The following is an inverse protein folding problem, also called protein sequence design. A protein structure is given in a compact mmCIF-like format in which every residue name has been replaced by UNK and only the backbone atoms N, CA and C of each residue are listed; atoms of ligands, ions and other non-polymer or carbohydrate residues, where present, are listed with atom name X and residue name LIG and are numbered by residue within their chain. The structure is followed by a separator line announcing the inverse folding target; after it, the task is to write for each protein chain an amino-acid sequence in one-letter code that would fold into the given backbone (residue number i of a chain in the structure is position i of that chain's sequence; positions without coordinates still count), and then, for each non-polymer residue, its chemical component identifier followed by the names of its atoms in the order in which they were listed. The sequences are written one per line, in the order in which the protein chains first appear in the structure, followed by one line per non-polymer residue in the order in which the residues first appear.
data_IF_974169162360
#
_entry.id   IF_974169162360
#
_cell.length_a   1.000
_cell.length_b   1.000
_cell.length_c   1.000
_cell.angle_alpha   90.00
_cell.angle_beta   90.00
_cell.angle_gamma   90.00
#
_symmetry.space_group_name_H-M   'P 1'
#
loop_
_entity.id
_entity.type
_entity.pdbx_description
1 polymer ?
#
# COMPACT_ATOMS: atom_id res chain seq x y z
N UNK A 1 -22.53 14.34 14.08
CA UNK A 1 -21.88 13.37 15.50
C UNK A 1 -21.11 12.68 14.80
N UNK A 2 -20.09 12.58 15.05
CA UNK A 2 -18.65 11.74 14.66
C UNK A 2 -18.81 11.72 13.22
N UNK A 3 -17.80 12.24 12.91
CA UNK A 3 -16.99 11.54 11.62
C UNK A 3 -15.64 10.43 11.95
N UNK A 4 -15.81 9.78 11.65
CA UNK A 4 -15.11 8.56 12.12
C UNK A 4 -13.32 8.86 11.86
N UNK A 5 -12.10 8.04 12.45
CA UNK A 5 -11.04 8.71 11.84
C UNK A 5 -11.01 8.90 10.34
N UNK A 6 -10.50 9.86 9.60
CA UNK A 6 -10.53 10.07 8.51
C UNK A 6 -9.38 8.56 8.04
N UNK A 7 -9.42 7.95 7.69
CA UNK A 7 -8.93 6.66 6.63
C UNK A 7 -7.65 7.39 6.15
N UNK A 8 -6.31 7.54 6.35
CA UNK A 8 -5.03 7.32 6.18
C UNK A 8 -5.03 6.61 4.98
N UNK A 9 -5.13 6.83 3.55
CA UNK A 9 -4.92 6.64 2.40
C UNK A 9 -5.14 7.04 1.45
N UNK A 10 -5.04 7.16 -0.07
CA UNK A 10 -4.96 7.49 -1.05
C UNK A 10 -5.83 6.91 -2.11
N UNK A 11 -7.09 7.64 -2.06
CA UNK A 11 -8.09 6.88 -2.79
C UNK A 11 -8.54 7.01 -4.11
N UNK A 12 -9.05 6.38 -4.89
CA UNK A 12 -9.70 5.94 -5.93
C UNK A 12 -11.25 5.98 -6.52
N UNK A 13 -11.81 6.18 -7.48
CA UNK A 13 -13.26 5.84 -7.34
C UNK A 13 -13.62 5.29 -8.65
N UNK A 14 -13.05 3.92 -8.92
CA UNK A 14 -13.47 3.23 -10.31
C UNK A 14 -14.99 2.70 -9.86
N UNK A 15 -15.12 2.11 -11.04
CA UNK A 15 -16.42 1.38 -11.43
C UNK A 15 -15.96 0.16 -11.79
N UNK A 16 -16.56 -0.90 -10.60
CA UNK A 16 -16.43 -2.31 -10.91
C UNK A 16 -17.20 -3.32 -11.42
N UNK A 17 -17.31 -3.80 -12.55
CA UNK A 17 -18.54 -4.60 -13.93
C UNK A 17 -19.42 -3.42 -13.73
N UNK A 18 -19.10 -2.36 -14.28
CA UNK A 18 -19.91 -1.23 -14.23
C UNK A 18 -21.08 -1.10 -13.05
N UNK A 19 -21.04 -1.28 -12.15
CA UNK A 19 -21.53 -0.99 -10.81
C UNK A 19 -21.27 0.74 -10.71
N UNK A 20 -22.03 1.19 -9.51
CA UNK A 20 -21.69 2.49 -8.96
C UNK A 20 -20.19 2.82 -8.96
N UNK A 21 -19.55 3.95 -8.79
CA UNK A 21 -18.50 4.03 -8.51
C UNK A 21 -17.55 4.24 -6.91
N UNK A 22 -17.19 3.38 -6.22
CA UNK A 22 -16.69 2.83 -5.15
C UNK A 22 -15.15 3.51 -4.31
N UNK A 23 -15.10 3.80 -3.54
CA UNK A 23 -13.53 4.59 -3.26
C UNK A 23 -13.05 3.19 -2.73
N UNK A 24 -11.82 3.10 -3.18
CA UNK A 24 -10.86 2.24 -3.42
C UNK A 24 -9.84 2.60 -2.83
N UNK A 25 -9.16 1.97 -1.63
CA UNK A 25 -7.89 2.43 -1.64
C UNK A 25 -6.37 1.77 -2.41
N UNK A 26 -5.73 2.89 -2.62
CA UNK A 26 -4.51 2.65 -3.70
C UNK A 26 -3.31 1.84 -2.35
N UNK A 27 -2.98 0.25 -2.89
CA UNK A 27 -2.19 -0.08 -1.72
C UNK A 27 -0.90 -0.72 -2.77
N UNK A 28 0.19 -0.13 -2.51
CA UNK A 28 1.63 -0.69 -3.31
C UNK A 28 1.89 -1.67 -2.37
N UNK A 29 1.94 -2.04 -0.86
CA UNK A 29 1.98 -3.19 -0.45
C UNK A 29 1.51 -4.48 -0.60
N UNK A 30 -0.06 -4.13 -1.58
CA UNK A 30 -0.76 -5.68 -1.89
C UNK A 30 -0.44 -5.64 -3.67
N UNK A 31 -1.22 -6.49 -4.38
CA UNK A 31 -1.55 -6.80 -5.34
C UNK A 31 -2.53 -7.43 -5.72
N UNK A 32 -3.42 -7.10 -6.85
CA UNK A 32 -4.93 -7.37 -6.82
C UNK A 32 -6.01 -6.75 -6.39
N UNK A 33 -7.49 -6.67 -6.51
CA UNK A 33 -8.41 -6.03 -6.49
C UNK A 33 -9.07 -6.93 -4.99
N UNK A 34 -9.40 -6.38 -4.12
CA UNK A 34 -10.51 -6.66 -2.94
C UNK A 34 -11.46 -5.80 -3.11
N UNK A 35 -12.99 -5.97 -3.07
CA UNK A 35 -14.09 -5.27 -3.03
C UNK A 35 -14.59 -5.91 -1.84
N UNK A 36 -15.47 -5.69 -0.96
CA UNK A 36 -16.54 -5.66 -0.34
C UNK A 36 -17.87 -6.15 -0.86
N UNK A 37 -18.57 -6.83 -0.16
CA UNK A 37 -19.72 -7.36 -0.96
C UNK A 37 -20.89 -6.14 -1.72
N UNK A 38 -20.93 -5.29 -0.78
CA UNK A 38 -22.16 -4.42 -0.49
C UNK A 38 -21.14 -3.23 -1.79
N UNK A 39 -20.35 -3.04 -2.31
CA UNK A 39 -19.55 -2.40 -3.06
C UNK A 39 -19.89 -2.96 -4.69
N UNK A 40 -19.94 -3.85 -5.11
CA UNK A 40 -20.16 -4.36 -6.35
C UNK A 40 -22.06 -4.98 -6.54
N UNK A 41 -22.11 -4.83 -7.85
CA UNK A 41 -23.61 -5.22 -8.16
C UNK A 41 -23.44 -6.58 -8.82
N UNK A 42 -23.12 -7.50 -8.03
CA UNK A 42 -23.08 -9.07 -8.27
C UNK A 42 -23.63 -9.69 -9.77
N UNK A 43 -24.67 -9.19 -10.16
CA UNK A 43 -25.40 -9.43 -11.58
C UNK A 43 -24.62 -9.01 -12.41
N UNK A 44 -23.76 -8.11 -12.39
CA UNK A 44 -22.91 -7.78 -13.49
C UNK A 44 -21.39 -8.12 -13.53
N UNK A 45 -21.05 -9.31 -12.48
CA UNK A 45 -19.75 -9.88 -11.99
C UNK A 45 -19.30 -10.47 -13.03
N UNK A 46 -20.14 -11.42 -13.96
CA UNK A 46 -20.51 -12.74 -14.13
C UNK A 46 -20.58 -13.79 -13.23
N UNK A 47 -19.80 -15.03 -13.93
CA UNK A 47 -20.04 -16.14 -12.92
C UNK A 47 -19.04 -15.96 -12.14
N UNK A 48 -19.05 -16.82 -10.81
CA UNK A 48 -18.16 -16.53 -9.25
C UNK A 48 -17.35 -17.95 -10.15
N UNK A 49 -15.95 -17.47 -9.74
CA UNK A 49 -14.97 -18.16 -10.02
C UNK A 49 -14.54 -18.73 -8.18
N UNK A 50 -13.09 -19.43 -8.55
CA UNK A 50 -12.77 -20.05 -7.07
C UNK A 50 -12.78 -18.75 -5.78
N UNK A 51 -13.21 -19.84 -4.91
CA UNK A 51 -12.72 -18.57 -3.32
C UNK A 51 -11.46 -18.94 -2.99
N UNK A 52 -11.32 -17.81 -1.80
CA UNK A 52 -9.94 -17.37 -1.27
C UNK A 52 -9.75 -16.98 -0.34
N UNK A 53 -8.45 -16.91 0.54
CA UNK A 53 -8.44 -15.65 1.64
C UNK A 53 -7.38 -14.76 1.31
N UNK A 54 -7.73 -13.51 1.47
CA UNK A 54 -6.58 -12.64 1.66
C UNK A 54 -5.84 -11.85 2.87
N UNK A 55 -4.56 -11.93 3.32
CA UNK A 55 -4.34 -11.10 4.89
C UNK A 55 -3.81 -10.01 4.72
N UNK A 56 -4.40 -8.97 5.49
CA UNK A 56 -4.07 -7.34 5.40
C UNK A 56 -3.70 -7.11 7.36
N UNK A 57 -2.61 -6.14 6.94
CA UNK A 57 -1.74 -5.73 8.47
C UNK A 57 -0.64 -6.42 8.59
N UNK A 58 -0.14 -6.22 10.23
CA UNK A 58 1.17 -6.43 10.86
C UNK A 58 0.94 -7.83 11.14
N UNK A 59 1.60 -8.65 11.57
CA UNK A 59 1.75 -10.55 12.10
C UNK A 59 2.06 -10.16 13.63
N UNK A 60 2.48 -8.87 13.99
CA UNK A 60 2.42 -8.86 15.57
C UNK A 60 1.46 -8.30 16.16
N UNK A 61 0.30 -7.67 15.85
CA UNK A 61 -0.47 -6.85 16.65
C UNK A 61 -1.93 -7.21 16.04
N UNK A 62 -2.21 -7.31 15.01
CA UNK A 62 -3.43 -7.49 13.90
C UNK A 62 -3.63 -7.73 12.87
N UNK A 63 -3.80 -8.84 12.41
CA UNK A 63 -4.62 -9.35 10.81
C UNK A 63 -5.84 -9.53 10.56
N UNK A 64 -5.98 -8.55 9.79
CA UNK A 64 -7.54 -8.74 9.39
C UNK A 64 -7.45 -9.79 8.08
N UNK A 65 -8.34 -11.02 8.01
CA UNK A 65 -8.17 -12.00 7.22
C UNK A 65 -9.67 -11.86 6.28
N UNK A 66 -9.45 -11.74 4.99
CA UNK A 66 -11.17 -11.43 4.07
C UNK A 66 -10.88 -12.96 3.59
N UNK A 67 -12.28 -13.49 3.59
CA UNK A 67 -12.77 -14.63 2.64
C UNK A 67 -13.09 -14.12 1.71
N UNK A 68 -13.12 -14.52 0.55
CA UNK A 68 -13.26 -13.82 -0.97
C UNK A 68 -13.57 -14.48 -1.86
N UNK A 69 -14.56 -14.58 -2.71
CA UNK A 69 -15.05 -15.21 -4.16
C UNK A 69 -14.72 -13.78 -5.28
N UNK A 70 -13.80 -14.76 -6.15
CA UNK A 70 -13.07 -14.09 -7.06
C UNK A 70 -14.43 -14.10 -8.33
N UNK A 71 -14.35 -12.38 -9.35
CA UNK A 71 -15.09 -12.69 -10.21
C UNK A 71 -14.19 -12.24 -11.66
N UNK A 72 -14.57 -12.74 -12.88
CA UNK A 72 -13.37 -11.98 -14.29
C UNK A 72 -14.61 -10.57 -14.33
N UNK A 73 -14.25 -9.48 -14.69
CA UNK A 73 -15.10 -8.36 -14.90
C UNK A 73 -13.97 -7.37 -15.18
N UNK A 74 -14.40 -6.12 -15.83
CA UNK A 74 -14.07 -5.00 -16.26
C UNK A 74 -13.88 -3.85 -14.58
N UNK A 75 -12.74 -3.53 -15.18
CA UNK A 75 -12.92 -1.99 -13.70
C UNK A 75 -12.84 -0.41 -14.85
N UNK A 76 -13.27 0.11 -14.84
CA UNK A 76 -13.73 1.47 -15.23
C UNK A 76 -12.84 2.35 -13.94
N UNK A 77 -11.82 3.26 -14.41
CA UNK A 77 -11.05 4.51 -13.77
C UNK A 77 -11.64 5.69 -14.70
N UNK A 78 -12.40 5.42 -15.44
CA UNK A 78 -13.29 6.79 -16.04
C UNK A 78 -12.17 7.31 -16.95
N UNK A 79 -12.73 8.24 -17.56
CA UNK A 79 -12.34 9.29 -18.75
C UNK A 79 -11.82 7.80 -20.20
N UNK A 80 -12.77 6.73 -20.36
CA UNK A 80 -12.38 5.70 -21.42
C UNK A 80 -10.93 4.66 -20.70
N UNK A 81 -10.45 4.90 -19.53
CA UNK A 81 -9.41 4.07 -19.36
C UNK A 81 -9.93 3.02 -18.38
N UNK A 82 -10.20 2.24 -19.21
CA UNK A 82 -11.45 0.52 -18.90
C UNK A 82 -10.33 -0.58 -19.04
N UNK A 83 -10.17 -1.60 -18.03
CA UNK A 83 -9.44 -2.87 -18.07
C UNK A 83 -9.93 -3.55 -19.53
N UNK A 84 -9.23 -4.26 -19.59
CA UNK A 84 -9.77 -6.05 -20.07
C UNK A 84 -10.33 -6.99 -19.17
N UNK A 85 -10.76 -7.67 -19.23
CA UNK A 85 -11.16 -8.62 -17.77
C UNK A 85 -10.01 -9.21 -17.58
N UNK A 86 -10.68 -8.83 -15.95
CA UNK A 86 -9.38 -8.89 -15.05
C UNK A 86 -10.21 -9.92 -13.39
N UNK A 87 -9.37 -10.44 -12.90
CA UNK A 87 -9.58 -10.91 -11.50
C UNK A 87 -10.07 -9.74 -10.53
N UNK A 88 -11.20 -9.92 -9.79
CA UNK A 88 -11.95 -9.38 -8.64
C UNK A 88 -12.31 -10.23 -7.67
N UNK A 89 -11.91 -10.22 -6.24
CA UNK A 89 -11.94 -10.77 -5.44
C UNK A 89 -12.70 -10.26 -4.61
N UNK A 90 -14.63 -10.45 -4.12
CA UNK A 90 -15.60 -9.99 -3.83
C UNK A 90 -15.27 -10.66 -2.27
N UNK A 91 -15.08 -9.63 -1.50
CA UNK A 91 -15.11 -10.02 0.23
C UNK A 91 -16.78 -10.69 0.54
N UNK A 92 -17.00 -11.78 1.33
CA UNK A 92 -17.90 -12.36 1.93
C UNK A 92 -17.93 -12.77 2.99
N UNK A 93 -16.93 -12.71 3.98
CA UNK A 93 -16.58 -12.27 5.14
C UNK A 93 -15.00 -11.96 5.68
N UNK A 94 -15.39 -11.45 6.73
CA UNK A 94 -14.03 -10.99 7.84
C UNK A 94 -13.91 -11.33 8.76
N UNK A 95 -12.05 -11.11 9.30
CA UNK A 95 -12.36 -11.34 10.59
C UNK A 95 -10.64 -10.91 11.05
N UNK A 96 -10.84 -10.34 11.88
CA UNK A 96 -9.72 -10.26 12.72
C UNK A 96 -9.15 -10.77 14.06
N UNK A 97 -7.61 -10.98 13.83
CA UNK A 97 -6.73 -11.77 14.81
C UNK A 97 -5.97 -11.03 15.63
N UNK A 98 -6.49 -11.03 17.25
CA UNK A 98 -5.23 -10.51 17.72
C UNK A 98 -4.87 -10.95 19.10
N UNK A 99 -4.17 -10.33 20.06
CA UNK A 99 -3.80 -11.01 20.99
C UNK A 99 -5.23 -11.58 22.05
N UNK A 100 -6.16 -10.58 21.81
CA UNK A 100 -7.30 -11.50 22.44
C UNK A 100 -8.04 -12.19 21.67
N UNK A 101 -8.02 -12.72 20.48
CA UNK A 101 -8.35 -13.58 20.26
C UNK A 101 -8.76 -13.13 18.44
N UNK A 102 -9.95 -14.14 17.62
CA UNK A 102 -10.52 -13.89 16.71
C UNK A 102 -11.97 -13.26 16.73
N UNK A 103 -11.85 -12.21 16.07
CA UNK A 103 -13.22 -11.46 16.01
C UNK A 103 -14.12 -11.25 14.86
N UNK A 104 -14.81 -11.20 14.36
CA UNK A 104 -15.59 -10.94 12.96
C UNK A 104 -15.90 -9.21 12.72
N UNK A 105 -15.43 -8.92 11.56
CA UNK A 105 -15.64 -7.91 11.66
C UNK A 105 -16.66 -7.46 9.91
N UNK A 106 -17.38 -6.70 10.13
CA UNK A 106 -18.46 -6.02 9.48
C UNK A 106 -18.27 -6.06 8.41
N UNK A 107 -18.90 -6.22 6.90
CA UNK A 107 -18.04 -6.04 5.63
C UNK A 107 -18.38 -4.26 5.58
N UNK A 108 -19.51 -3.69 6.05
CA UNK A 108 -19.36 -2.00 5.99
C UNK A 108 -17.84 -1.87 6.43
N UNK A 109 -17.00 -1.87 7.31
CA UNK A 109 -15.95 -1.84 8.30
C UNK A 109 -14.38 -1.93 7.22
N UNK A 110 -14.86 -2.70 6.27
CA UNK A 110 -13.74 -3.23 5.21
C UNK A 110 -13.57 -2.64 4.11
N UNK A 111 -12.76 -1.56 4.00
CA UNK A 111 -12.34 -0.67 2.89
C UNK A 111 -12.14 -1.54 1.22
N UNK A 112 -12.14 -1.44 -0.02
CA UNK A 112 -11.93 -2.34 -0.76
C UNK A 112 -10.53 -1.72 -1.54
N UNK A 113 -9.86 -2.34 -1.63
CA UNK A 113 -8.31 -2.18 -1.79
C UNK A 113 -8.27 -2.69 -3.54
N UNK A 114 -7.07 -1.69 -3.46
CA UNK A 114 -6.67 -2.22 -5.36
C UNK A 114 -4.92 -2.07 -5.02
N UNK A 115 -4.41 -3.77 -4.80
CA UNK A 115 -3.26 -3.69 -4.74
C UNK A 115 -2.28 -3.22 -5.91
N UNK A 116 -1.53 -1.98 -6.27
CA UNK A 116 -0.67 -1.83 -7.06
C UNK A 116 0.75 -2.57 -7.13
N UNK A 117 1.07 -3.32 -5.98
CA UNK A 117 2.49 -3.77 -6.22
C UNK A 117 2.39 -5.06 -7.22
N UNK A 118 3.85 -5.30 -6.91
CA UNK A 118 4.40 -6.52 -7.74
C UNK A 118 5.05 -7.57 -7.45
N UNK A 119 5.58 -7.20 -6.28
CA UNK A 119 6.76 -9.07 -5.96
C UNK A 119 6.04 -9.05 -4.57
N UNK A 120 4.21 -9.55 -4.12
CA UNK A 120 3.93 -9.19 -3.19
C UNK A 120 2.45 -9.50 -3.33
N UNK A 121 1.46 -9.83 -2.26
CA UNK A 121 0.22 -9.90 -2.63
C UNK A 121 -0.56 -11.18 -2.99
N UNK A 122 -2.44 -11.05 -2.94
CA UNK A 122 -2.77 -12.34 -3.07
C UNK A 122 -3.63 -13.23 -4.53
N UNK A 123 -3.10 -12.14 -5.54
CA UNK A 123 -3.47 -12.36 -6.71
C UNK A 123 -2.33 -12.06 -7.44
N UNK A 124 -2.50 -13.21 -8.48
CA UNK A 124 -0.95 -13.06 -9.87
C UNK A 124 -0.42 -11.80 -10.27
N UNK A 125 -1.39 -10.55 -10.68
CA UNK A 125 -1.17 -9.74 -11.44
C UNK A 125 -1.53 -8.86 -10.49
N UNK A 126 -1.43 -7.55 -10.94
CA UNK A 126 -2.39 -6.10 -10.62
C UNK A 126 -3.38 -6.44 -11.10
N UNK A 127 -4.33 -5.67 -10.89
CA UNK A 127 -5.49 -4.99 -12.14
C UNK A 127 -5.29 -4.19 -12.96
N UNK A 128 -4.49 -3.39 -12.93
CA UNK A 128 -3.53 -1.84 -13.69
C UNK A 128 -2.88 -2.89 -15.03
N UNK A 129 -2.56 -4.14 -14.60
CA UNK A 129 -2.03 -4.92 -15.74
C UNK A 129 -2.63 -5.36 -17.04
N UNK A 130 -4.24 -5.17 -16.34
CA UNK A 130 -5.10 -5.79 -17.58
C UNK A 130 -5.70 -4.48 -17.95
N UNK A 131 -5.25 -3.61 -18.02
CA UNK A 131 -5.06 -2.15 -18.96
C UNK A 131 -4.61 -2.06 -20.38
N UNK A 132 -4.98 -1.88 -21.13
CA UNK A 132 -4.85 -1.82 -22.71
C UNK A 132 -3.46 -0.93 -22.98
N UNK A 133 -2.90 -1.85 -24.16
CA UNK A 133 -1.84 -0.64 -24.50
C UNK A 133 -0.51 -0.43 -23.43
N UNK A 134 -0.25 0.12 -23.28
CA UNK A 134 1.08 0.56 -22.78
C UNK A 134 0.06 1.31 -20.98
N UNK A 135 -0.47 1.41 -21.08
CA UNK A 135 -1.37 1.79 -19.83
C UNK A 135 -0.91 1.14 -18.52
N UNK A 136 -0.63 -0.49 -19.25
CA UNK A 136 -0.55 -1.40 -17.88
C UNK A 136 0.21 -1.57 -17.94
N UNK A 137 1.47 -0.72 -17.86
CA UNK A 137 2.56 -0.80 -17.75
C UNK A 137 3.47 -0.25 -16.45
N UNK A 138 2.51 0.52 -15.86
CA UNK A 138 2.99 0.81 -14.29
C UNK A 138 2.00 2.01 -13.67
N UNK A 139 2.20 2.47 -12.50
CA UNK A 139 1.18 3.89 -11.98
C UNK A 139 2.00 4.64 -11.36
N UNK A 140 1.99 5.49 -11.25
CA UNK A 140 2.31 6.71 -10.81
C UNK A 140 1.48 7.41 -9.74
N UNK A 141 1.30 7.54 -8.53
CA UNK A 141 1.12 7.89 -7.36
C UNK A 141 1.80 9.49 -7.22
N UNK A 142 0.88 9.92 -7.22
CA UNK A 142 1.24 11.84 -7.15
C UNK A 142 0.46 12.21 -5.86
N UNK A 143 0.23 12.45 -4.47
CA UNK A 143 -0.75 12.72 -3.25
C UNK A 143 -0.21 13.34 -2.37
N UNK A 144 0.31 14.94 -3.12
CA UNK A 144 0.61 15.64 -1.76
C UNK A 144 -0.28 16.00 -1.05
N UNK A 145 0.27 15.50 0.48
CA UNK A 145 -0.83 15.62 1.48
C UNK A 145 -1.33 17.12 1.65
N UNK A 146 -0.55 18.20 1.38
CA UNK A 146 -1.34 19.39 1.67
C UNK A 146 -1.71 20.31 0.32
N UNK A 147 -1.74 19.57 -0.62
CA UNK A 147 -2.45 20.14 -1.71
C UNK A 147 -3.45 19.46 -2.68
N UNK A 148 -5.04 19.96 -3.01
CA UNK A 148 -5.81 19.10 -3.43
C UNK A 148 -5.29 18.14 -5.01
N UNK A 149 -5.64 17.63 -5.35
CA UNK A 149 -5.60 16.87 -6.64
C UNK A 149 -4.30 15.71 -6.64
N UNK A 150 -4.48 15.18 -5.73
CA UNK A 150 -3.52 13.88 -5.77
C UNK A 150 -4.24 13.16 -6.93
N UNK A 151 -3.37 12.67 -7.82
CA UNK A 151 -3.37 11.70 -9.30
C UNK A 151 -2.93 10.16 -9.31
N UNK A 152 -3.62 9.11 -9.73
CA UNK A 152 -2.98 8.53 -10.50
C UNK A 152 -3.08 8.51 -11.67
N UNK A 153 -1.54 7.91 -12.35
CA UNK A 153 -1.39 7.57 -13.74
C UNK A 153 -1.10 6.91 -14.22
N UNK A 154 -1.94 6.31 -15.52
CA UNK A 154 -1.32 4.87 -15.86
C UNK A 154 -0.42 4.72 -17.07
N UNK A 155 0.58 3.96 -16.90
CA UNK A 155 1.20 4.00 -17.94
C UNK A 155 2.52 4.08 -17.93
N UNK A 156 3.79 4.59 -18.97
CA UNK A 156 4.79 4.49 -18.76
C UNK A 156 4.86 5.53 -17.55
N UNK A 157 6.04 5.75 -16.95
CA UNK A 157 6.79 6.74 -15.86
C UNK A 157 6.56 8.31 -16.88
N UNK A 158 5.79 9.37 -16.26
CA UNK A 158 5.82 10.39 -17.02
C UNK A 158 7.06 11.80 -16.72
N UNK A 159 6.81 10.81 -15.47
CA UNK A 159 8.22 12.26 -14.68
C UNK A 159 9.59 11.90 -14.66
N UNK A 160 10.27 12.24 -14.80
CA UNK A 160 12.10 12.29 -14.91
C UNK A 160 12.90 11.24 -13.24
N UNK A 161 12.97 10.20 -13.44
CA UNK A 161 13.96 9.63 -12.06
C UNK A 161 14.56 9.79 -11.28
N UNK A 162 14.43 10.41 -10.16
CA UNK A 162 15.54 10.69 -9.33
C UNK A 162 16.36 9.72 -9.02
N UNK A 163 15.68 8.85 -8.55
CA UNK A 163 16.17 7.42 -7.58
C UNK A 163 15.33 6.43 -7.79
N UNK A 164 15.60 5.16 -7.59
CA UNK A 164 14.82 3.99 -7.64
C UNK A 164 15.52 2.71 -6.88
N UNK A 165 14.45 1.40 -6.41
CA UNK A 165 14.70 0.81 -5.82
C UNK A 165 14.52 -0.71 -6.68
N UNK A 166 14.85 -1.73 -6.35
CA UNK A 166 14.75 -3.27 -6.99
C UNK A 166 13.69 -3.56 -6.25
N UNK A 167 12.18 -3.87 -6.89
CA UNK A 167 11.13 -4.42 -6.08
C UNK A 167 9.92 -3.61 -5.78
N UNK A 168 8.74 -4.35 -5.61
CA UNK A 168 7.82 -3.31 -5.40
C UNK A 168 6.55 -4.08 -5.27
N UNK A 169 6.26 -3.82 -3.84
CA UNK A 169 6.76 -2.95 -3.08
C UNK A 169 7.90 -3.27 -2.35
N UNK A 170 8.61 -4.20 -2.10
CA UNK A 170 9.37 -5.46 -1.17
C UNK A 170 10.83 -5.14 -2.20
N UNK A 171 11.57 -4.84 -0.94
CA UNK A 171 13.03 -4.22 -1.35
C UNK A 171 14.05 -4.51 -0.18
N UNK A 172 15.54 -4.24 -0.33
CA UNK A 172 15.74 -4.26 0.50
C UNK A 172 16.43 -2.62 0.73
N UNK A 173 16.52 -2.00 1.74
CA UNK A 173 16.38 -0.29 2.37
C UNK A 173 17.65 -0.74 3.31
N UNK A 174 18.17 0.83 3.40
CA UNK A 174 19.10 1.17 4.72
C UNK A 174 18.42 2.37 5.28
N UNK A 175 18.38 1.43 6.19
CA UNK A 175 17.62 2.89 7.56
C UNK A 175 18.70 3.36 8.36
N UNK A 176 18.58 4.78 8.27
CA UNK A 176 19.64 5.61 9.46
C UNK A 176 18.37 6.21 10.49
N UNK A 177 18.42 5.89 11.68
CA UNK A 177 17.92 6.77 12.35
C UNK A 177 19.02 7.34 13.32
N UNK A 178 18.48 8.67 13.51
CA UNK A 178 18.66 9.38 14.47
C UNK A 178 17.87 10.13 16.08
N UNK A 179 18.29 9.72 16.39
CA UNK A 179 17.07 9.47 17.92
C UNK A 179 16.99 11.35 18.11
N UNK A 180 15.95 11.97 18.93
CA UNK A 180 15.55 13.05 19.36
C UNK A 180 16.77 13.86 20.37
N UNK A 181 17.26 15.04 19.57
CA UNK A 181 18.63 15.63 20.34
C UNK A 181 19.68 15.08 20.29
N UNK A 182 20.03 13.58 19.73
CA UNK A 182 21.40 13.09 19.11
C UNK A 182 21.51 13.36 18.05
N UNK A 183 22.64 12.40 17.80
CA UNK A 183 23.48 12.12 16.60
C UNK A 183 22.53 10.80 16.05
N UNK A 184 22.57 10.90 14.44
CA UNK A 184 22.69 9.61 13.45
C UNK A 184 23.18 8.23 14.11
N UNK A 185 22.68 7.30 14.22
CA UNK A 185 23.44 5.93 14.20
C UNK A 185 23.88 5.61 13.05
N UNK A 186 24.46 4.35 13.43
CA UNK A 186 24.86 4.01 12.06
C UNK A 186 24.19 3.24 10.98
N UNK A 187 23.89 3.58 9.66
CA UNK A 187 22.67 2.89 9.13
C UNK A 187 22.82 1.28 8.81
N UNK A 188 21.55 1.04 8.88
CA UNK A 188 21.43 -0.48 9.17
C UNK A 188 20.62 -1.04 7.81
N UNK A 189 20.82 -2.35 7.06
CA UNK A 189 20.40 -3.29 5.90
C UNK A 189 19.41 -3.67 6.80
N UNK A 190 18.07 -3.28 6.20
CA UNK A 190 16.90 -4.13 6.28
C UNK A 190 15.86 -5.07 5.41
N UNK A 191 15.77 -6.24 5.36
CA UNK A 191 15.04 -6.87 4.19
C UNK A 191 13.99 -7.83 5.26
N UNK A 192 12.77 -8.10 4.67
CA UNK A 192 12.27 -7.44 3.64
C UNK A 192 11.95 -6.26 4.41
N UNK A 193 12.07 -4.53 3.00
CA UNK A 193 11.23 -3.65 3.15
C UNK A 193 10.39 -2.94 2.56
N UNK A 194 9.03 -3.17 2.58
CA UNK A 194 7.72 -2.35 2.09
C UNK A 194 7.59 -0.45 1.71
N UNK A 195 7.32 -0.67 0.46
CA UNK A 195 7.48 1.00 0.15
C UNK A 195 6.04 1.24 -0.05
N UNK A 196 5.11 1.26 1.14
CA UNK A 196 3.53 0.72 1.15
C UNK A 196 2.54 2.35 1.19
N UNK A 197 1.85 2.72 0.53
CA UNK A 197 1.03 3.74 0.48
C UNK A 197 -0.27 2.69 1.30
N UNK A 198 -0.33 1.68 1.72
CA UNK A 198 -1.84 1.21 1.47
C UNK A 198 -1.06 0.89 3.72
N UNK A 199 0.20 1.14 3.51
CA UNK A 199 0.12 0.99 4.95
C UNK A 199 0.42 1.65 6.21
N UNK A 200 -0.91 2.70 6.36
CA UNK A 200 -0.57 3.93 6.67
C UNK A 200 0.36 4.91 7.24
N UNK A 201 0.75 4.71 8.42
CA UNK A 201 1.80 5.59 8.75
C UNK A 201 2.99 4.74 8.81
N UNK A 202 3.25 3.73 8.36
CA UNK A 202 4.11 2.73 8.33
C UNK A 202 4.48 2.35 10.17
N UNK A 203 5.67 1.46 9.54
CA UNK A 203 6.25 0.32 10.86
C UNK A 203 7.42 0.32 11.16
N UNK A 204 8.27 0.50 12.22
CA UNK A 204 9.79 0.64 12.41
C UNK A 204 10.01 -0.43 13.16
N UNK A 205 11.18 -1.18 12.92
CA UNK A 205 11.21 -2.29 13.65
C UNK A 205 12.17 -2.10 15.27
N UNK A 206 11.43 -2.10 15.95
CA UNK A 206 12.15 -2.17 17.28
C UNK A 206 13.40 -1.88 18.07
N UNK A 207 14.43 -3.20 17.03
CA UNK A 207 15.66 -3.05 17.24
C UNK A 207 16.26 -1.63 16.92
N UNK A 208 15.86 -1.29 16.12
CA UNK A 208 16.16 0.54 14.93
C UNK A 208 16.07 1.79 16.03
N UNK A 209 15.24 1.13 17.24
CA UNK A 209 14.63 2.21 17.80
C UNK A 209 14.64 1.89 19.51
N UNK A 210 16.39 1.72 20.22
CA UNK A 210 16.23 1.15 21.27
C UNK A 210 15.83 2.36 22.59
N UNK A 211 14.64 1.70 23.10
CA UNK A 211 14.17 2.20 24.44
C UNK A 211 13.00 2.32 24.18
N UNK A 212 12.30 1.97 22.96
CA UNK A 212 10.87 2.29 22.58
C UNK A 212 10.38 0.87 23.02
N UNK A 213 9.09 1.22 23.01
CA UNK A 213 7.93 0.40 23.67
C UNK A 213 7.31 -0.27 22.42
N UNK A 214 7.00 -1.73 21.88
CA UNK A 214 6.20 -2.29 21.06
C UNK A 214 4.79 -1.81 20.81
N UNK A 215 4.01 -1.06 19.90
CA UNK A 215 2.92 -0.65 19.58
C UNK A 215 2.93 0.47 19.98
N UNK A 216 3.55 1.48 20.60
CA UNK A 216 3.96 2.87 20.47
C UNK A 216 4.42 3.83 19.42
N UNK A 217 3.94 5.15 18.80
CA UNK A 217 4.72 5.59 17.75
C UNK A 217 6.17 5.97 18.46
N UNK A 218 6.45 5.88 17.19
CA UNK A 218 8.24 6.30 17.10
C UNK A 218 8.09 7.63 17.98
N UNK A 219 9.61 7.66 18.74
CA UNK A 219 9.39 9.09 19.58
C UNK A 219 9.74 9.83 18.85
N UNK A 220 8.89 11.27 19.20
CA UNK A 220 9.45 12.88 18.91
C UNK A 220 10.51 13.48 18.41
N UNK A 221 10.55 13.75 17.79
CA UNK A 221 12.32 14.51 17.20
C UNK A 221 12.97 13.15 16.82
N UNK A 222 12.50 12.35 16.59
CA UNK A 222 13.25 11.01 15.75
C UNK A 222 13.43 11.26 14.63
N UNK A 223 14.70 11.56 13.65
CA UNK A 223 14.93 11.17 12.22
C UNK A 223 14.80 10.01 11.64
N UNK A 224 14.48 9.78 10.88
CA UNK A 224 14.36 8.60 9.53
C UNK A 224 14.99 8.99 8.50
N UNK A 225 16.53 8.59 7.77
CA UNK A 225 16.73 8.66 6.59
C UNK A 225 16.42 7.19 6.07
N UNK A 226 16.11 6.96 4.83
CA UNK A 226 15.83 5.99 4.15
C UNK A 226 16.47 5.85 2.70
N UNK A 227 17.37 5.27 2.70
CA UNK A 227 17.88 4.91 1.05
C UNK A 227 18.39 3.37 0.78
N UNK A 228 18.73 3.67 -0.34
CA UNK A 228 18.61 2.34 -1.06
C UNK A 228 19.11 1.63 -0.81
N UNK A 229 19.78 0.10 -1.28
CA UNK A 229 20.26 -0.93 -0.83
C UNK A 229 21.91 -0.25 -1.72
N UNK A 230 22.28 0.42 -2.12
CA UNK A 230 23.28 1.35 -2.65
C UNK A 230 23.86 2.17 -2.17
N UNK A 231 23.32 3.04 -1.11
CA UNK A 231 23.36 3.97 -0.22
C UNK A 231 22.96 5.32 -0.95
N UNK A 232 22.20 5.34 -1.54
CA UNK A 232 21.97 6.52 -2.29
C UNK A 232 20.29 7.06 -1.48
N UNK A 233 20.08 8.33 -1.17
CA UNK A 233 19.20 9.01 -0.12
C UNK A 233 17.79 8.68 -1.16
N UNK A 234 16.79 8.23 -0.42
CA UNK A 234 15.25 7.69 -0.93
C UNK A 234 14.59 9.41 -0.74
N UNK A 235 14.64 9.19 0.73
CA UNK A 235 13.72 10.18 1.76
C UNK A 235 14.01 10.63 3.31
N UNK A 236 13.70 11.47 3.87
CA UNK A 236 14.19 11.80 5.00
C UNK A 236 12.61 12.47 5.42
N UNK A 237 12.99 11.91 7.22
CA UNK A 237 11.43 12.34 7.56
C UNK A 237 12.02 12.85 9.10
N UNK A 238 11.61 14.13 9.56
CA UNK A 238 11.60 13.93 11.19
C UNK A 238 10.31 14.34 11.93
N UNK A 239 10.14 12.84 12.67
CA UNK A 239 8.69 12.77 13.18
C UNK A 239 8.30 13.42 14.36
N UNK A 240 7.11 15.04 14.24
CA UNK A 240 7.10 16.13 15.06
C UNK A 240 5.58 16.20 15.73
N UNK A 241 4.72 15.06 15.26
CA UNK A 241 3.58 14.77 16.23
C UNK A 241 3.56 13.45 16.19
N UNK A 242 2.33 12.95 17.37
CA UNK A 242 2.21 11.64 17.73
C UNK A 242 1.37 10.72 16.17
N UNK A 243 1.33 11.64 14.55
CA UNK A 243 1.31 10.75 13.43
C UNK A 243 2.65 10.09 12.67
N UNK A 244 3.36 9.18 13.77
CA UNK A 244 4.28 8.58 13.67
C UNK A 244 4.37 6.96 13.29
N UNK A 245 5.01 6.19 12.64
CA UNK A 245 5.20 5.34 12.20
C UNK A 245 5.33 4.25 13.70
N UNK A 246 4.44 2.67 14.04
CA UNK A 246 4.40 2.09 14.97
C UNK A 246 5.75 1.85 15.31
N UNK A 247 6.14 1.15 16.48
CA UNK A 247 7.42 1.05 16.54
C UNK A 247 7.03 -0.99 16.64
N UNK A 248 7.45 -1.39 15.94
CA UNK A 248 6.98 -3.10 16.35
C UNK A 248 8.07 -3.85 16.72
N UNK A 249 7.81 -5.26 17.09
CA UNK A 249 9.07 -6.38 17.40
C UNK A 249 9.09 -7.36 16.09
N UNK A 250 9.46 -6.62 14.86
CA UNK A 250 9.47 -7.04 13.56
C UNK A 250 11.15 -6.77 13.20
N UNK A 251 11.49 -7.82 12.10
CA UNK A 251 12.38 -7.38 11.46
C UNK A 251 12.27 -6.86 9.85
N UNK A 252 10.80 -6.72 9.61
CA UNK A 252 10.59 -5.71 8.47
C UNK A 252 10.15 -4.51 8.66
N UNK A 253 10.67 -3.29 7.73
CA UNK A 253 10.45 -2.02 7.64
C UNK A 253 9.13 -1.67 6.74
N UNK A 254 8.48 -0.69 6.75
CA UNK A 254 7.03 -0.23 6.31
C UNK A 254 7.03 0.98 6.14
N UNK A 255 7.33 1.56 5.02
CA UNK A 255 7.41 3.14 4.84
C UNK A 255 5.75 3.75 5.32
N UNK A 256 4.78 3.05 5.26
CA UNK A 256 3.55 3.91 4.67
C UNK A 256 3.54 4.94 3.93
N UNK A 257 2.50 5.24 4.27
CA UNK A 257 2.13 6.43 2.80
C UNK A 257 2.55 7.67 2.81
N UNK A 258 3.82 8.04 3.80
CA UNK A 258 4.65 9.23 4.25
C UNK A 258 5.92 9.51 3.14
N UNK A 259 6.47 8.91 2.31
CA UNK A 259 6.98 9.28 1.22
C UNK A 259 6.21 9.38 -0.16
N UNK A 260 5.15 9.09 -0.17
CA UNK A 260 3.76 9.15 -1.32
C UNK A 260 3.59 10.73 -1.23
N UNK A 261 3.26 11.23 -0.33
CA UNK A 261 2.62 12.48 0.57
C UNK A 261 3.71 13.87 0.04
N UNK A 262 5.38 13.23 0.14
CA UNK A 262 6.79 13.88 -0.40
C UNK A 262 7.08 14.04 -1.93
N UNK A 263 6.83 13.16 -2.45
CA UNK A 263 7.49 12.73 -3.90
C UNK A 263 6.40 11.92 -4.77
N UNK A 264 6.32 12.33 -6.12
CA UNK A 264 5.60 11.07 -7.12
C UNK A 264 6.60 10.08 -6.98
N UNK A 265 5.57 8.75 -6.83
CA UNK A 265 6.26 7.55 -6.75
C UNK A 265 5.44 6.53 -8.02
N UNK A 266 6.66 6.53 -8.58
CA UNK A 266 6.07 5.27 -9.96
C UNK A 266 6.55 3.43 -9.93
N UNK A 267 5.39 3.02 -9.57
CA UNK A 267 5.34 1.46 -9.21
C UNK A 267 5.30 0.89 -10.76
N UNK A 268 6.75 0.51 -11.06
CA UNK A 268 6.81 -0.26 -12.53
C UNK A 268 6.63 -1.42 -12.70
N UNK A 269 6.10 -2.26 -13.61
CA UNK A 269 5.71 -3.63 -13.96
C UNK A 269 6.79 -4.45 -14.45
N UNK A 270 7.85 -3.35 -15.00
CA UNK A 270 9.50 -4.12 -15.28
C UNK A 270 10.41 -4.38 -13.68
N UNK A 271 11.03 -5.65 -13.91
CA UNK A 271 10.88 -6.37 -14.64
C UNK A 271 9.67 -7.62 -14.16
N UNK A 272 9.37 -8.14 -15.19
CA UNK A 272 7.84 -8.96 -14.28
C UNK A 272 8.35 -9.74 -13.48
N UNK A 273 6.99 -9.76 -12.62
CA UNK A 273 6.85 -10.81 -11.38
C UNK A 273 8.35 -10.04 -10.11
N UNK A 274 9.11 -8.92 -10.10
CA UNK A 274 9.55 -8.01 -9.52
C UNK A 274 9.63 -6.80 -9.29
N UNK A 275 9.37 -5.71 -10.49
CA UNK A 275 8.96 -4.49 -10.83
C UNK A 275 9.94 -3.49 -10.29
N UNK A 276 9.56 -2.29 -10.34
CA UNK A 276 10.73 -1.09 -9.50
C UNK A 276 9.64 -0.19 -9.14
N UNK A 277 10.21 0.19 -7.97
CA UNK A 277 10.04 1.74 -7.24
C UNK A 277 10.54 2.47 -7.36
N UNK A 278 10.33 3.83 -8.18
CA UNK A 278 10.74 4.82 -8.90
C UNK A 278 10.54 6.31 -7.76
N UNK A 279 11.68 6.70 -7.70
CA UNK A 279 11.22 8.50 -6.89
C UNK A 279 11.26 9.19 -7.95
N UNK A 280 10.44 10.17 -8.35
CA UNK A 280 10.19 11.07 -9.21
C UNK A 280 10.61 12.68 -8.82
N UNK A 281 10.74 13.28 -9.89
CA UNK A 281 10.14 14.94 -9.20
C UNK A 281 9.95 15.90 -10.11
#
# INVERSE_FOLDING_TARGET
MTDGPAHIGFYINPSIGGGPNVPVLVDTGSRGLTVPLQDVNLANLGTPGPSGTAHYGDSSASVLTEEYTTYTTTVNFGNGIVTGPTTVAVVTSAFRTDSSGQYTVPLSDIPAVMGVGVNVGHFPTSTVQALPGNLGQGVLVNDPMFAPGGTLEFGPNPLPAVTSVSGAPTATLVLQITPPGGTPGAPQTVYPSAIDAGGQLGVIPQYLVPGSTAGDPVPLGTTLTVYTGSGTELYQETFMTADAPTVEPTFNFNTGILPFYKYPIYISYSPSGFGTTIFDA
#
